data_IF_202534916035
#
_entry.id   IF_202534916035
#
_cell.length_a   1.000
_cell.length_b   1.000
_cell.length_c   1.000
_cell.angle_alpha   90.00
_cell.angle_beta   90.00
_cell.angle_gamma   90.00
#
_symmetry.space_group_name_H-M   'P 1'
#
loop_
_entity.id
_entity.type
_entity.pdbx_description
1 polymer ?
#
# COMPACT_ATOMS: atom_id res chain seq x y z
N UNK A 1 10.90 -7.31 -10.13
CA UNK A 1 10.05 -6.05 -10.16
C UNK A 1 8.72 -6.75 -10.47
N UNK A 2 7.65 -6.68 -9.84
CA UNK A 2 6.53 -7.32 -10.43
C UNK A 2 5.03 -6.07 -11.41
N UNK A 3 4.78 -6.25 -12.60
CA UNK A 3 4.60 -5.77 -13.28
C UNK A 3 2.82 -5.16 -11.96
N UNK A 4 3.02 -4.21 -11.77
CA UNK A 4 1.78 -3.20 -11.45
C UNK A 4 0.96 -2.63 -12.59
N UNK A 5 -0.35 -2.86 -12.41
CA UNK A 5 -1.26 -1.81 -13.30
C UNK A 5 -1.89 -1.06 -12.63
N UNK A 6 -1.93 0.44 -12.93
CA UNK A 6 -2.92 1.04 -12.35
C UNK A 6 -4.01 1.55 -13.27
N UNK A 7 -5.11 0.81 -12.36
CA UNK A 7 -6.32 2.55 -12.81
C UNK A 7 -5.80 3.78 -13.40
N UNK A 8 -7.09 4.15 -14.08
CA UNK A 8 -6.93 5.52 -14.41
C UNK A 8 -6.47 6.58 -13.16
N UNK A 9 -8.19 6.03 -12.49
CA UNK A 9 -8.32 7.17 -11.08
C UNK A 9 -7.50 6.74 -10.06
N UNK A 10 -6.83 4.99 -10.16
CA UNK A 10 -5.35 5.20 -8.77
C UNK A 10 -3.99 5.78 -9.45
N UNK A 11 -3.63 6.07 -10.47
CA UNK A 11 -2.79 6.47 -11.25
C UNK A 11 -2.66 8.51 -10.63
N UNK A 12 -3.93 8.78 -11.01
CA UNK A 12 -4.13 10.19 -10.53
C UNK A 12 -3.76 10.34 -9.07
N UNK A 13 -4.55 9.76 -8.50
CA UNK A 13 -4.38 9.24 -6.66
C UNK A 13 -3.25 9.61 -6.39
N UNK A 14 -2.68 8.39 -6.64
CA UNK A 14 -1.20 8.35 -6.20
C UNK A 14 -0.20 9.31 -6.41
N UNK A 15 -0.63 10.22 -7.78
CA UNK A 15 0.28 11.16 -7.68
C UNK A 15 -0.11 12.53 -7.36
N UNK A 16 -1.00 12.62 -7.01
CA UNK A 16 -1.70 13.90 -6.06
C UNK A 16 -1.34 13.71 -4.20
N UNK A 17 -0.87 12.66 -4.32
CA UNK A 17 -0.51 12.17 -2.94
C UNK A 17 0.70 11.80 -2.33
N UNK A 18 1.35 12.04 -3.43
CA UNK A 18 2.87 11.80 -3.49
C UNK A 18 3.36 10.15 -3.02
N UNK A 19 2.21 9.13 -3.35
CA UNK A 19 2.60 7.75 -3.58
C UNK A 19 2.99 7.05 -5.03
N UNK A 20 4.65 6.64 -4.15
CA UNK A 20 5.51 5.94 -5.52
C UNK A 20 5.14 4.69 -5.58
N UNK A 21 5.77 4.38 -6.62
CA UNK A 21 4.90 2.71 -6.98
C UNK A 21 6.07 1.65 -6.03
N UNK A 22 7.11 2.10 -5.35
CA UNK A 22 8.19 1.33 -4.59
C UNK A 22 7.27 1.30 -3.36
N UNK A 23 6.41 2.18 -2.64
CA UNK A 23 5.88 2.05 -1.44
C UNK A 23 4.78 1.13 -1.72
N UNK A 24 3.82 1.09 -3.17
CA UNK A 24 2.84 0.52 -3.30
C UNK A 24 3.48 -1.13 -3.21
N UNK A 25 4.40 -1.22 -4.51
CA UNK A 25 5.13 -2.40 -4.16
C UNK A 25 4.98 -3.26 -2.89
N UNK A 26 5.64 -2.09 -1.92
CA UNK A 26 6.37 -3.15 -0.47
C UNK A 26 4.78 -3.15 0.04
N UNK A 27 4.30 -2.66 0.08
CA UNK A 27 2.66 -2.82 1.09
C UNK A 27 2.15 -3.89 0.02
N UNK A 28 2.32 -4.67 -0.67
CA UNK A 28 1.77 -5.28 -1.92
C UNK A 28 2.24 -6.68 -1.59
N UNK A 29 3.83 -6.80 -1.33
CA UNK A 29 4.49 -7.62 -0.80
C UNK A 29 4.61 -8.15 0.46
N UNK A 30 4.68 -7.06 1.72
CA UNK A 30 4.48 -7.66 3.04
C UNK A 30 3.33 -7.59 3.31
N UNK A 31 2.21 -6.24 3.07
CA UNK A 31 1.26 -6.36 3.71
C UNK A 31 0.32 -7.22 4.16
N UNK A 32 -0.62 -7.56 5.07
CA UNK A 32 -1.54 -8.31 5.16
C UNK A 32 -2.79 -7.29 4.44
N UNK A 33 -3.50 -8.75 4.24
CA UNK A 33 -5.06 -8.61 3.21
C UNK A 33 -6.02 -8.58 4.62
N UNK A 34 -7.11 -7.88 3.73
CA UNK A 34 -8.03 -7.46 4.48
C UNK A 34 -9.33 -7.52 3.59
N UNK A 35 -10.16 -8.56 3.27
CA UNK A 35 -11.16 -8.29 2.08
C UNK A 35 -12.14 -7.52 2.61
N UNK A 36 -12.95 -6.76 1.80
CA UNK A 36 -14.44 -5.78 2.44
C UNK A 36 -15.72 -6.44 1.94
N UNK A 37 -15.99 -7.26 1.80
CA UNK A 37 -17.26 -8.02 0.90
C UNK A 37 -17.89 -8.02 0.02
N UNK A 38 -17.23 -6.64 -0.76
CA UNK A 38 -17.64 -6.01 -1.60
C UNK A 38 -16.87 -6.24 -3.02
N UNK A 39 -16.27 -7.55 -2.99
CA UNK A 39 -15.41 -7.83 -4.59
C UNK A 39 -14.09 -6.99 -4.54
N UNK A 40 -13.44 -6.08 -3.13
CA UNK A 40 -12.37 -5.29 -2.80
C UNK A 40 -11.47 -5.93 -1.81
N UNK A 41 -10.22 -5.98 -2.41
CA UNK A 41 -9.28 -6.04 -0.86
C UNK A 41 -8.42 -4.85 -0.62
N UNK A 42 -8.54 -4.82 0.36
CA UNK A 42 -7.41 -3.67 0.89
C UNK A 42 -6.20 -4.24 1.46
N UNK A 43 -4.69 -4.33 1.29
CA UNK A 43 -3.53 -4.41 1.64
C UNK A 43 -2.80 -3.81 2.19
N UNK A 44 -2.16 -3.71 3.60
CA UNK A 44 -1.99 -2.58 4.10
C UNK A 44 -0.61 -3.36 5.03
N UNK A 45 0.44 -2.56 6.05
CA UNK A 45 1.33 -2.68 6.82
C UNK A 45 0.67 -2.85 8.05
N UNK A 46 0.08 -3.45 8.72
CA UNK A 46 0.43 -3.39 10.53
C UNK A 46 1.05 -3.23 11.17
N UNK A 47 1.13 -3.10 12.64
CA UNK A 47 2.47 -3.13 13.46
C UNK A 47 3.72 -3.77 13.38
N UNK A 48 3.28 -5.64 13.47
CA UNK A 48 4.04 -6.41 13.09
C UNK A 48 5.08 -6.33 11.47
N UNK A 49 4.31 -5.99 10.47
CA UNK A 49 4.85 -5.94 9.20
C UNK A 49 5.67 -4.23 8.92
N UNK A 50 5.51 -3.55 9.96
CA UNK A 50 5.88 -2.53 9.98
C UNK A 50 7.58 -2.88 11.03
N UNK A 51 7.30 -3.54 11.81
CA UNK A 51 8.27 -4.12 12.55
C UNK A 51 9.53 -4.72 11.59
N UNK A 52 8.99 -5.85 11.05
CA UNK A 52 9.81 -6.19 9.87
C UNK A 52 10.23 -5.22 9.10
N UNK A 53 9.78 -4.70 8.57
CA UNK A 53 10.52 -3.62 7.20
C UNK A 53 11.60 -2.80 8.20
N UNK A 54 11.29 -2.46 9.36
CA UNK A 54 11.92 -2.00 9.92
C UNK A 54 13.65 -2.44 10.29
N UNK A 55 12.99 -3.55 10.25
CA UNK A 55 14.54 -4.69 10.73
C UNK A 55 15.42 -5.12 9.30
N UNK A 56 14.14 -5.03 8.32
CA UNK A 56 15.37 -5.62 7.13
C UNK A 56 15.69 -4.09 6.12
N UNK A 57 14.54 -3.22 6.51
CA UNK A 57 15.35 -2.15 5.43
C UNK A 57 14.76 -0.56 6.05
N UNK A 58 15.91 -0.40 7.56
CA UNK A 58 15.65 0.92 8.32
C UNK A 58 15.25 2.41 7.33
N UNK A 59 16.05 2.26 6.52
CA UNK A 59 16.36 3.92 5.45
C UNK A 59 14.89 3.78 5.41
N UNK A 60 14.03 2.85 4.90
CA UNK A 60 12.55 2.93 4.03
C UNK A 60 11.49 3.70 4.85
N UNK A 61 12.24 3.18 6.53
CA UNK A 61 10.67 3.81 7.25
C UNK A 61 11.45 5.32 7.59
N UNK A 62 12.64 5.66 7.83
CA UNK A 62 12.80 7.33 7.85
C UNK A 62 12.25 8.01 6.47
N UNK A 63 12.62 7.26 5.45
CA UNK A 63 12.04 8.30 4.23
C UNK A 63 10.30 8.11 4.08
N UNK A 64 9.62 7.02 4.01
CA UNK A 64 8.36 6.64 4.12
C UNK A 64 7.51 7.49 5.58
N UNK A 65 8.12 7.42 6.52
CA UNK A 65 7.37 8.15 7.82
C UNK A 65 5.92 7.50 8.11
N UNK A 66 4.91 8.68 7.90
CA UNK A 66 3.49 8.29 7.47
C UNK A 66 3.30 7.61 6.56
N UNK A 67 3.81 7.62 5.14
CA UNK A 67 3.09 7.07 4.35
C UNK A 67 3.18 5.46 4.27
N UNK A 68 4.42 4.93 5.37
CA UNK A 68 4.20 3.39 6.06
C UNK A 68 2.07 3.20 6.29
N UNK A 69 1.31 3.95 6.92
CA UNK A 69 0.59 3.75 6.95
C UNK A 69 -0.47 3.88 5.39
N UNK A 70 -0.11 3.64 4.35
CA UNK A 70 -0.70 3.58 3.47
C UNK A 70 -1.29 2.40 3.04
N UNK A 71 -2.30 2.16 2.48
CA UNK A 71 -3.81 0.97 2.08
C UNK A 71 -3.58 1.47 1.06
N UNK A 72 -3.50 0.36 0.38
CA UNK A 72 -3.51 -0.27 -0.82
C UNK A 72 -4.75 -1.11 -0.98
N UNK A 73 -5.72 -0.69 -2.24
CA UNK A 73 -6.87 -1.26 -2.68
C UNK A 73 -6.88 -2.15 -4.20
N UNK A 74 -6.74 -3.33 -4.20
CA UNK A 74 -7.14 -4.31 -5.51
C UNK A 74 -8.19 -4.62 -5.30
N UNK A 75 -8.50 -5.44 -6.57
CA UNK A 75 -9.88 -6.42 -6.90
C UNK A 75 -9.11 -7.66 -6.13
N UNK A 76 -10.56 -8.34 -5.65
CA UNK A 76 -10.32 -9.54 -4.39
C UNK A 76 -9.73 -10.47 -5.67
N UNK A 77 -10.31 -10.40 -6.84
CA UNK A 77 -9.39 -11.75 -7.82
C UNK A 77 -8.36 -11.36 -8.58
N UNK A 78 -7.91 -10.11 -8.56
CA UNK A 78 -6.77 -9.76 -9.04
C UNK A 78 -5.79 -8.88 -8.12
N UNK A 79 -4.47 -9.20 -7.96
CA UNK A 79 -3.55 -8.63 -6.71
C UNK A 79 -2.67 -7.44 -7.43
N UNK A 80 -2.48 -7.66 -8.91
CA UNK A 80 -1.99 -6.87 -9.72
C UNK A 80 -2.13 -5.57 -10.29
N UNK A 81 -3.95 -5.49 -9.80
CA UNK A 81 -4.02 -3.96 -10.61
C UNK A 81 -4.61 -3.12 -9.34
N UNK A 82 -4.20 -2.55 -9.09
CA UNK A 82 -4.47 -1.16 -7.94
C UNK A 82 -5.33 -0.11 -8.91
N UNK A 83 -6.79 -0.21 -7.76
CA UNK A 83 -7.55 0.77 -7.78
C UNK A 83 -7.66 1.86 -7.58
N UNK A 84 -7.08 1.84 -5.96
CA UNK A 84 -6.75 3.37 -5.36
C UNK A 84 -5.63 2.97 -4.30
N UNK A 85 -5.20 4.07 -3.63
CA UNK A 85 -4.40 3.93 -2.17
C UNK A 85 -4.30 5.66 -2.11
N UNK A 86 -3.99 4.93 -0.35
CA UNK A 86 -4.27 6.32 0.37
C UNK A 86 -3.94 5.77 1.96
N UNK A 87 -3.40 7.09 2.37
CA UNK A 87 -2.72 6.93 3.48
C UNK A 87 -4.15 6.85 4.89
N UNK A 88 -3.62 6.11 5.76
CA UNK A 88 -5.31 6.02 6.78
C UNK A 88 -4.71 7.13 7.94
N UNK A 89 -5.75 8.29 8.27
CA UNK A 89 -5.41 8.61 9.11
C UNK A 89 -5.66 7.81 10.75
N UNK A 90 -4.67 7.89 11.04
CA UNK A 90 -4.52 7.80 12.88
C UNK A 90 -5.00 9.02 13.33
N UNK A 91 -6.02 9.20 13.99
CA UNK A 91 -6.63 9.70 15.10
C UNK A 91 -5.25 9.84 16.04
N UNK A 92 -4.88 11.04 16.50
CA UNK A 92 -3.23 10.52 17.42
C UNK A 92 -4.15 10.13 19.07
#
# INVERSE_FOLDING_TARGET
MVGLSYTHHAKVRCAQRGIDNWLISMVLTYGRTQYDHHGGRRVFLGKPEKQRVAEEYPDLVRRYGRKLDLVVVTPADCNRTVMTAYVRNRSR
#
